data_IF_958977794455
#
_entry.id   IF_958977794455
#
_cell.length_a   1.000
_cell.length_b   1.000
_cell.length_c   1.000
_cell.angle_alpha   90.00
_cell.angle_beta   90.00
_cell.angle_gamma   90.00
#
_symmetry.space_group_name_H-M   'P 1'
#
loop_
_entity.id
_entity.type
_entity.pdbx_description
1 polymer ?
#
# COMPACT_ATOMS: atom_id res chain seq x y z
N UNK A 1 11.71 13.95 20.93
CA UNK A 1 11.21 14.09 19.67
C UNK A 1 10.72 12.30 19.27
N UNK A 2 12.06 11.50 19.38
CA UNK A 2 11.81 9.73 18.99
C UNK A 2 10.77 9.18 19.86
N UNK A 3 10.22 9.27 21.22
CA UNK A 3 9.05 8.71 21.40
C UNK A 3 7.69 9.39 20.95
N UNK A 4 7.31 10.60 20.83
CA UNK A 4 6.84 10.63 19.42
C UNK A 4 6.53 10.06 18.02
N UNK A 5 7.96 9.94 17.43
CA UNK A 5 7.55 9.13 16.24
C UNK A 5 7.37 8.09 16.17
N UNK A 6 7.71 7.13 17.22
CA UNK A 6 7.43 5.73 17.46
C UNK A 6 5.93 5.62 17.90
N UNK A 7 5.19 6.82 18.64
CA UNK A 7 3.83 6.68 18.82
C UNK A 7 3.44 6.63 17.84
N UNK A 8 3.68 7.96 17.04
CA UNK A 8 2.78 7.86 15.57
C UNK A 8 3.29 6.95 14.49
N UNK A 9 4.14 6.05 14.54
CA UNK A 9 4.16 5.08 13.73
C UNK A 9 3.65 3.63 14.25
N UNK A 10 3.68 3.34 15.67
CA UNK A 10 2.75 2.40 16.18
C UNK A 10 1.10 2.22 15.60
N UNK A 11 0.13 3.95 16.02
CA UNK A 11 -0.84 4.34 15.35
C UNK A 11 -0.70 4.20 14.36
N UNK A 12 0.00 4.02 13.53
CA UNK A 12 -0.03 3.93 11.45
C UNK A 12 -0.12 2.78 11.54
N UNK A 13 0.98 1.50 11.96
CA UNK A 13 0.83 0.46 11.98
C UNK A 13 -0.60 -0.71 12.26
N UNK A 14 -1.64 0.14 13.60
CA UNK A 14 -2.41 -0.17 13.89
C UNK A 14 -3.86 0.73 13.42
N UNK A 15 -3.90 1.97 12.62
CA UNK A 15 -4.52 2.19 11.40
C UNK A 15 -4.32 1.04 10.06
N UNK A 16 -3.35 0.70 9.73
CA UNK A 16 -3.10 -0.27 8.90
C UNK A 16 -3.68 -1.57 8.97
N UNK A 17 -3.57 -1.89 10.28
CA UNK A 17 -4.28 -3.43 9.92
C UNK A 17 -5.70 -3.07 10.32
N UNK A 18 -6.47 -2.52 10.94
CA UNK A 18 -7.79 -1.74 11.57
C UNK A 18 -8.51 -1.58 10.28
N UNK A 19 -7.75 -0.71 9.36
CA UNK A 19 -8.05 -0.59 8.00
C UNK A 19 -7.96 -2.10 6.71
N UNK A 20 -7.08 -2.61 6.77
CA UNK A 20 -6.97 -3.63 6.08
C UNK A 20 -8.21 -4.81 6.70
N UNK A 21 -8.25 -5.27 7.74
CA UNK A 21 -9.02 -6.39 8.03
C UNK A 21 -10.17 -5.64 8.80
N UNK A 22 -10.91 -4.67 9.11
CA UNK A 22 -12.07 -4.40 9.29
C UNK A 22 -12.72 -3.68 8.09
N UNK A 23 -11.80 -3.15 7.19
CA UNK A 23 -12.43 -2.85 5.91
C UNK A 23 -12.93 -3.98 5.23
N UNK A 24 -12.06 -4.81 5.16
CA UNK A 24 -12.21 -6.13 3.81
C UNK A 24 -13.39 -6.81 4.73
N UNK A 25 -13.77 -7.20 6.26
CA UNK A 25 -14.82 -7.87 6.78
C UNK A 25 -15.59 -7.03 6.74
N UNK A 26 -16.30 -5.94 6.83
CA UNK A 26 -17.10 -5.32 7.22
C UNK A 26 -17.46 -4.61 6.30
N UNK A 27 -16.51 -3.80 5.30
CA UNK A 27 -17.14 -3.38 3.94
C UNK A 27 -17.40 -4.14 2.92
N UNK A 28 -15.81 -4.56 2.41
CA UNK A 28 -15.65 -4.81 1.35
C UNK A 28 -16.43 -6.42 0.79
N UNK A 29 -16.30 -7.14 1.77
CA UNK A 29 -17.54 -8.71 1.37
C UNK A 29 -18.74 -8.33 1.66
N UNK A 30 -19.06 -7.32 2.22
CA UNK A 30 -20.65 -6.80 2.88
C UNK A 30 -20.79 -5.97 1.23
N UNK A 31 -20.23 -5.41 0.69
CA UNK A 31 -20.40 -4.36 -0.88
C UNK A 31 -20.10 -5.81 -1.68
N UNK A 32 -19.40 -6.36 -1.55
CA UNK A 32 -19.21 -7.93 -2.89
C UNK A 32 -20.88 -8.47 -2.83
N UNK A 33 -20.95 -8.69 -2.08
CA UNK A 33 -22.01 -9.81 -2.02
C UNK A 33 -23.58 -8.87 -2.83
N UNK A 34 -23.32 -7.62 -2.50
CA UNK A 34 -24.68 -6.79 -3.74
C UNK A 34 -25.07 -7.36 -5.20
N UNK A 35 -25.90 -7.59 -5.78
CA UNK A 35 -25.94 -7.63 -7.14
C UNK A 35 -26.05 -7.03 -7.91
N UNK A 36 -25.83 -5.59 -7.51
CA UNK A 36 -25.80 -4.59 -7.97
C UNK A 36 -24.83 -3.70 -8.56
N UNK A 37 -23.24 -4.19 -8.14
CA UNK A 37 -22.48 -3.71 -8.71
C UNK A 37 -22.14 -3.76 -9.87
N UNK A 38 -21.15 -2.93 -10.37
CA UNK A 38 -21.17 -1.98 -11.63
C UNK A 38 -20.20 -2.97 -12.63
N UNK A 39 -20.12 -3.36 -13.39
CA UNK A 39 -20.02 -4.26 -14.39
C UNK A 39 -18.68 -3.72 -15.33
N UNK A 40 -17.65 -3.84 -15.19
CA UNK A 40 -16.48 -3.10 -16.06
C UNK A 40 -15.66 -4.42 -16.76
N UNK A 41 -15.83 -4.32 -17.99
CA UNK A 41 -15.05 -5.09 -19.03
C UNK A 41 -15.84 -6.49 -18.88
N UNK A 42 -17.73 -6.63 -18.82
CA UNK A 42 -18.33 -7.47 -18.83
C UNK A 42 -18.51 -7.99 -17.44
N UNK A 43 -17.69 -8.16 -16.48
CA UNK A 43 -17.99 -8.58 -15.74
C UNK A 43 -17.71 -7.67 -14.11
N UNK A 44 -18.34 -8.16 -13.07
CA UNK A 44 -18.13 -7.62 -11.77
C UNK A 44 -16.49 -7.75 -11.13
N UNK A 45 -16.11 -9.04 -11.98
CA UNK A 45 -14.31 -9.67 -11.26
C UNK A 45 -13.84 -8.30 -11.15
N UNK A 46 -13.53 -7.50 -12.03
CA UNK A 46 -12.42 -6.37 -12.58
C UNK A 46 -12.49 -5.24 -11.23
N UNK A 47 -14.03 -5.19 -11.16
CA UNK A 47 -14.51 -3.94 -10.12
C UNK A 47 -14.19 -4.51 -8.98
N UNK A 48 -14.68 -5.68 -8.31
CA UNK A 48 -14.08 -6.21 -6.89
C UNK A 48 -12.64 -5.99 -6.82
N UNK A 49 -11.75 -6.67 -7.94
CA UNK A 49 -10.57 -7.10 -7.33
C UNK A 49 -9.84 -5.35 -7.29
N UNK A 50 -9.94 -4.57 -8.66
CA UNK A 50 -10.04 -3.19 -7.95
C UNK A 50 -9.89 -2.40 -6.96
N UNK A 51 -11.47 -2.59 -6.28
CA UNK A 51 -11.74 -1.78 -5.13
C UNK A 51 -11.11 -2.91 -3.70
N UNK A 52 -11.00 -3.88 -3.69
CA UNK A 52 -9.53 -4.67 -2.82
C UNK A 52 -8.60 -4.26 -3.15
N UNK A 53 -7.65 -4.11 -4.19
CA UNK A 53 -6.54 -3.40 -4.59
C UNK A 53 -6.27 -2.05 -3.99
N UNK A 54 -7.00 -1.25 -4.34
CA UNK A 54 -7.47 0.42 -3.73
C UNK A 54 -7.30 0.25 -1.85
N UNK A 55 -8.20 -0.19 -1.58
CA UNK A 55 -7.91 -0.69 -0.10
C UNK A 55 -6.65 -0.89 0.46
N UNK A 56 -6.37 -2.36 0.03
CA UNK A 56 -5.06 -2.63 1.14
C UNK A 56 -4.07 -2.17 0.15
N UNK A 57 -4.04 -1.51 -0.73
CA UNK A 57 -2.80 -0.47 -1.14
C UNK A 57 -2.37 0.33 0.17
N UNK A 58 -3.68 1.07 0.60
CA UNK A 58 -3.14 2.67 1.30
C UNK A 58 -2.65 2.28 2.30
N UNK A 59 -3.32 0.25 3.25
CA UNK A 59 -2.42 0.03 3.93
C UNK A 59 -0.92 -0.34 4.52
N UNK A 60 -0.60 -0.60 2.87
CA UNK A 60 0.74 -0.45 2.74
C UNK A 60 1.39 0.78 2.96
N UNK A 61 0.53 1.65 2.20
CA UNK A 61 1.49 3.08 2.10
C UNK A 61 1.85 3.68 3.55
N UNK A 62 1.04 2.98 4.29
CA UNK A 62 0.73 3.53 5.90
C UNK A 62 1.78 2.57 6.96
N UNK A 63 2.31 1.72 6.29
CA UNK A 63 3.22 0.82 7.24
C UNK A 63 4.45 1.42 6.50
N UNK A 64 4.68 1.97 5.01
CA UNK A 64 5.82 2.05 4.64
C UNK A 64 5.85 3.77 5.29
N UNK A 65 4.94 4.95 5.62
CA UNK A 65 4.72 5.94 6.84
C UNK A 65 5.47 5.64 7.88
N UNK A 66 5.11 4.33 8.15
CA UNK A 66 5.41 4.00 9.77
C UNK A 66 6.80 3.65 9.75
N UNK A 67 7.46 2.69 9.11
CA UNK A 67 9.13 2.35 8.55
C UNK A 67 9.47 3.62 8.50
N UNK A 68 9.34 4.76 7.91
CA UNK A 68 10.09 5.96 7.39
C UNK A 68 10.39 6.56 9.09
N UNK A 69 8.87 6.68 9.91
CA UNK A 69 9.17 7.64 11.51
C UNK A 69 9.91 6.67 11.95
N UNK A 70 9.83 5.51 12.06
CA UNK A 70 10.97 4.37 12.43
C UNK A 70 12.22 4.42 12.21
N UNK A 71 12.53 4.97 11.11
CA UNK A 71 13.80 5.20 10.91
C UNK A 71 14.13 6.58 10.99
N UNK A 72 13.35 7.57 11.10
CA UNK A 72 13.76 9.20 11.21
C UNK A 72 14.02 9.42 12.67
N UNK A 73 13.89 8.55 14.05
CA UNK A 73 14.13 8.27 15.05
C UNK A 73 15.10 8.26 15.21
N UNK A 74 16.17 7.28 13.94
CA UNK A 74 17.55 7.21 14.15
C UNK A 74 18.36 8.13 13.95
N UNK A 75 19.63 8.16 15.00
CA UNK A 75 20.19 9.19 14.40
C UNK A 75 21.34 8.75 13.02
N UNK A 76 21.29 7.67 12.57
CA UNK A 76 21.79 6.94 11.67
C UNK A 76 20.78 7.43 10.23
N UNK A 77 20.06 8.18 9.62
CA UNK A 77 18.73 8.43 8.92
C UNK A 77 19.68 8.88 8.12
N UNK A 78 19.21 8.65 6.98
CA UNK A 78 20.14 9.37 5.59
C UNK A 78 19.04 8.76 4.37
N UNK A 79 19.11 10.19 3.53
CA UNK A 79 18.41 9.85 2.31
C UNK A 79 18.13 8.80 1.69
N UNK A 80 19.56 7.89 1.47
CA UNK A 80 19.44 6.41 1.41
C UNK A 80 18.40 5.51 1.75
N UNK A 81 18.38 5.57 3.08
CA UNK A 81 17.34 5.17 3.89
C UNK A 81 15.74 6.04 3.67
N UNK A 82 16.24 6.98 3.25
CA UNK A 82 14.11 7.67 2.85
C UNK A 82 13.95 6.67 1.41
N UNK A 83 15.11 6.57 0.33
CA UNK A 83 15.05 6.24 -0.94
C UNK A 83 14.56 4.50 -0.80
N UNK A 84 15.37 3.72 0.08
CA UNK A 84 15.08 2.61 0.03
C UNK A 84 13.61 2.34 0.98
N UNK A 85 12.96 2.72 1.73
CA UNK A 85 11.76 2.52 2.55
C UNK A 85 10.93 2.99 1.47
N UNK A 86 11.15 4.19 0.76
CA UNK A 86 9.76 4.63 -0.43
C UNK A 86 9.65 3.47 -1.79
N UNK A 87 10.82 3.03 -1.94
CA UNK A 87 10.99 2.23 -2.82
C UNK A 87 10.75 0.88 -2.51
N UNK A 88 11.00 0.03 -1.55
CA UNK A 88 10.27 -0.82 -1.12
C UNK A 88 8.52 -1.41 -1.18
N UNK A 89 7.68 -0.19 -0.59
CA UNK A 89 6.55 0.26 -0.31
C UNK A 89 5.90 0.18 -1.51
N UNK A 90 6.51 1.17 -2.96
CA UNK A 90 6.06 1.16 -4.08
C UNK A 90 6.36 -0.36 -5.13
N UNK A 91 7.73 -1.06 -4.74
CA UNK A 91 7.52 -2.58 -4.85
C UNK A 91 6.64 -3.00 -4.29
N UNK A 92 6.14 -3.22 -3.05
CA UNK A 92 4.72 -3.88 -2.13
C UNK A 92 3.53 -3.41 -3.60
N UNK A 93 3.67 -2.22 -3.28
CA UNK A 93 2.41 -1.80 -4.72
C UNK A 93 2.22 -2.23 -5.51
N UNK A 94 3.26 -2.23 -6.28
CA UNK A 94 3.56 -3.02 -7.94
C UNK A 94 2.88 -4.49 -7.59
N UNK A 95 3.61 -5.16 -6.73
CA UNK A 95 3.39 -6.44 -6.32
C UNK A 95 1.69 -7.05 -5.89
N UNK A 96 1.78 -6.32 -5.36
CA UNK A 96 -0.01 -6.28 -4.98
C UNK A 96 -0.98 -6.14 -6.21
N UNK A 97 -1.00 -4.47 -6.48
CA UNK A 97 -1.68 -4.50 -8.03
C UNK A 97 -1.16 -5.47 -8.88
N UNK A 98 -0.42 -5.66 -9.40
CA UNK A 98 -0.16 -7.25 -10.23
C UNK A 98 -1.04 -8.22 -9.86
N UNK A 99 -0.77 -8.47 -8.93
CA UNK A 99 -1.34 -9.90 -8.11
C UNK A 99 -2.96 -9.70 -8.06
N UNK A 100 -3.34 -9.03 -7.25
CA UNK A 100 -5.00 -8.86 -7.37
C UNK A 100 -5.89 -8.19 -8.43
N UNK A 101 -4.81 -7.79 -9.38
CA UNK A 101 -5.68 -6.96 -10.57
C UNK A 101 -5.79 -7.98 -11.89
N UNK A 102 -5.19 -9.07 -11.86
CA UNK A 102 -3.92 -9.87 -12.59
C UNK A 102 -3.37 -9.34 -13.75
N UNK A 103 -2.86 -8.08 -13.23
CA UNK A 103 -2.23 -7.56 -14.36
C UNK A 103 -3.31 -6.34 -15.30
N UNK A 104 -4.84 -6.55 -14.65
CA UNK A 104 -5.31 -6.02 -15.79
C UNK A 104 -5.46 -4.33 -15.50
N UNK A 105 -4.75 -3.76 -14.10
CA UNK A 105 -4.41 -2.37 -13.66
C UNK A 105 -3.51 -1.59 -13.71
N UNK A 106 -2.75 -0.89 -14.75
CA UNK A 106 -1.62 -0.40 -15.14
C UNK A 106 -0.64 0.11 -14.20
N UNK A 107 -1.61 0.35 -13.16
CA UNK A 107 -0.51 1.53 -11.95
C UNK A 107 0.81 0.14 -11.54
N UNK A 108 0.40 -1.24 -11.70
CA UNK A 108 1.50 -2.18 -11.32
C UNK A 108 2.75 -1.34 -11.87
N UNK A 109 3.03 -1.16 -13.35
CA UNK A 109 3.98 -1.29 -13.88
C UNK A 109 4.58 0.46 -13.57
N UNK A 110 3.34 1.46 -13.03
CA UNK A 110 4.09 2.92 -12.90
C UNK A 110 4.82 3.09 -11.29
N UNK A 111 4.19 2.16 -10.44
CA UNK A 111 4.83 1.60 -9.41
C UNK A 111 5.94 0.56 -8.80
N UNK A 112 6.55 -0.28 -9.93
CA UNK A 112 7.53 -0.85 -10.43
C UNK A 112 8.88 0.52 -10.93
N UNK A 113 8.24 1.20 -12.01
CA UNK A 113 9.37 1.74 -12.55
C UNK A 113 10.12 3.05 -11.28
N UNK A 114 8.54 3.70 -10.50
CA UNK A 114 8.94 4.59 -9.18
C UNK A 114 9.97 3.52 -8.56
N UNK A 115 9.67 2.43 -8.06
CA UNK A 115 10.67 1.87 -7.12
C UNK A 115 11.83 1.31 -7.70
N UNK A 116 12.12 1.59 -8.86
CA UNK A 116 13.26 0.93 -10.11
C UNK A 116 14.12 2.52 -9.73
N UNK A 117 13.58 3.29 -9.67
CA UNK A 117 13.99 4.59 -10.06
C UNK A 117 14.49 5.15 -8.54
N UNK A 118 14.05 4.61 -7.57
CA UNK A 118 14.33 5.06 -6.12
C UNK A 118 15.66 4.29 -5.63
N UNK A 119 15.71 3.09 -6.22
CA UNK A 119 16.47 2.18 -6.14
C UNK A 119 17.99 2.62 -6.88
N UNK A 120 17.91 3.35 -8.06
CA UNK A 120 18.84 3.48 -9.12
C UNK A 120 19.50 4.88 -8.51
N UNK A 121 18.50 5.86 -7.47
CA UNK A 121 18.83 7.16 -7.18
C UNK A 121 19.64 6.94 -5.93
N UNK A 122 19.71 5.57 -5.12
CA UNK A 122 20.20 5.31 -3.58
C UNK A 122 21.95 5.11 -4.02
N UNK A 123 22.15 4.55 -5.44
CA UNK A 123 23.87 4.00 -5.45
C UNK A 123 24.02 5.60 -5.90
#
# INVERSE_FOLDING_TARGET
>A
MSLLLYLAAALLILVSLVHSYLGERFILIRLFKRDNLPQLFGSNDFTIRTLRFAWHLTSIAWLGFAALLIALASPEFTPATLLHITALTFALHSLLALGLSKGRHWSWILFAVVSVLLVMAAI
#
